data_IF_009444665417
#
_entry.id   IF_009444665417
#
_cell.length_a   1.000
_cell.length_b   1.000
_cell.length_c   1.000
_cell.angle_alpha   90.00
_cell.angle_beta   90.00
_cell.angle_gamma   90.00
#
_symmetry.space_group_name_H-M   'P 1'
#
loop_
_entity.id
_entity.type
_entity.pdbx_description
1 polymer ?
#
# COMPACT_ATOMS: atom_id res chain seq x y z
N UNK A 1 22.36 8.84 14.73
CA UNK A 1 21.56 9.01 12.64
C UNK A 1 22.07 10.40 11.98
N UNK A 2 23.01 9.96 11.72
CA UNK A 2 23.75 11.34 10.43
C UNK A 2 22.88 11.08 9.33
N UNK A 3 21.18 11.46 9.82
CA UNK A 3 20.91 10.93 8.62
C UNK A 3 20.25 11.90 7.91
N UNK A 4 20.85 11.23 6.41
CA UNK A 4 20.31 11.58 4.75
C UNK A 4 18.49 11.96 4.61
N UNK A 5 17.55 11.95 5.60
CA UNK A 5 16.64 11.71 5.42
C UNK A 5 15.78 10.70 5.94
N UNK A 6 14.24 10.57 6.50
CA UNK A 6 13.78 9.81 6.85
C UNK A 6 12.28 10.37 6.23
N UNK A 7 10.98 9.02 5.72
CA UNK A 7 9.68 9.00 5.87
C UNK A 7 9.16 7.84 6.45
N UNK A 8 8.12 8.49 6.91
CA UNK A 8 7.02 7.68 7.82
C UNK A 8 6.16 6.94 6.65
N UNK A 9 5.97 5.79 7.02
CA UNK A 9 5.06 4.89 6.11
C UNK A 9 3.69 4.13 6.89
N UNK A 10 3.78 4.51 8.19
CA UNK A 10 2.56 4.44 8.71
C UNK A 10 2.55 4.25 10.41
N UNK A 11 1.36 4.32 11.10
CA UNK A 11 1.10 4.80 12.17
C UNK A 11 -0.21 3.67 12.94
N UNK A 12 0.06 3.21 13.72
CA UNK A 12 -0.46 2.16 15.02
C UNK A 12 -1.13 3.08 16.05
N UNK A 13 -2.53 2.84 16.34
CA UNK A 13 -3.72 3.26 17.41
C UNK A 13 -2.42 3.07 18.41
N UNK A 14 -1.79 2.42 18.89
CA UNK A 14 -0.59 2.55 20.25
C UNK A 14 1.06 3.55 20.09
N UNK A 15 0.46 4.27 19.02
CA UNK A 15 1.65 5.03 18.87
C UNK A 15 3.04 4.59 18.37
N UNK A 16 3.28 3.26 17.61
CA UNK A 16 4.37 2.57 16.85
C UNK A 16 4.40 3.17 15.90
N UNK A 17 5.46 3.42 15.37
CA UNK A 17 5.46 4.21 13.58
C UNK A 17 6.25 3.21 13.02
N UNK A 18 6.33 3.29 11.62
CA UNK A 18 6.88 2.61 10.73
C UNK A 18 7.68 3.27 9.57
N UNK A 19 8.14 3.34 9.34
CA UNK A 19 8.93 4.23 7.63
C UNK A 19 10.34 4.03 7.31
N UNK A 20 10.39 4.39 6.77
CA UNK A 20 12.00 4.13 5.30
C UNK A 20 13.17 5.61 6.18
N UNK A 21 14.15 4.82 6.19
CA UNK A 21 15.51 6.12 6.39
C UNK A 21 16.65 5.28 5.56
N UNK A 22 17.90 6.59 5.82
CA UNK A 22 18.66 6.47 4.75
C UNK A 22 20.34 7.15 5.10
N UNK A 23 20.94 6.27 5.73
CA UNK A 23 22.40 6.20 5.34
C UNK A 23 23.68 5.82 4.61
N UNK A 24 24.21 5.22 4.81
CA UNK A 24 25.72 5.26 3.96
C UNK A 24 25.50 3.76 3.04
N UNK A 25 25.08 3.08 4.16
CA UNK A 25 24.89 1.17 3.51
C UNK A 25 23.47 1.67 2.87
N UNK A 26 22.65 2.44 2.72
CA UNK A 26 21.48 2.29 2.09
C UNK A 26 20.06 2.99 2.29
N UNK A 27 18.96 1.89 1.89
CA UNK A 27 17.72 2.09 2.26
C UNK A 27 17.03 1.30 3.22
N UNK A 28 17.17 1.31 4.46
CA UNK A 28 16.47 0.35 5.82
C UNK A 28 15.45 1.08 6.07
N UNK A 29 14.74 0.08 6.69
CA UNK A 29 13.16 0.25 7.28
C UNK A 29 13.27 0.29 8.78
N UNK A 30 12.32 1.41 9.35
CA UNK A 30 12.49 1.67 10.96
C UNK A 30 10.91 0.95 11.36
N UNK A 31 11.64 0.90 12.99
CA UNK A 31 9.94 0.86 13.51
C UNK A 31 10.55 1.06 14.49
N UNK A 32 9.68 2.45 15.60
CA UNK A 32 10.14 3.50 16.46
C UNK A 32 8.54 3.16 17.22
N UNK A 33 9.39 1.55 18.50
CA UNK A 33 8.10 1.89 19.16
C UNK A 33 7.37 3.59 19.69
N UNK A 34 6.55 3.21 20.61
CA UNK A 34 5.87 3.86 21.87
C UNK A 34 6.92 4.42 22.77
N UNK A 35 7.81 4.03 22.97
CA UNK A 35 8.57 4.13 24.18
C UNK A 35 9.68 4.89 23.39
N UNK A 36 9.71 4.86 22.20
CA UNK A 36 11.03 5.48 21.36
C UNK A 36 12.18 5.01 21.13
N UNK A 37 12.09 3.53 20.94
CA UNK A 37 13.09 2.84 20.65
C UNK A 37 12.88 2.48 18.92
N UNK A 38 14.17 2.84 18.47
CA UNK A 38 14.10 2.24 16.98
C UNK A 38 14.54 0.73 17.28
N UNK A 39 14.48 0.04 16.34
CA UNK A 39 14.50 -1.06 15.34
C UNK A 39 14.88 -1.20 13.99
N UNK A 40 15.72 -1.63 13.28
CA UNK A 40 16.18 -1.53 12.04
C UNK A 40 14.99 -2.81 11.28
N UNK A 41 14.43 -2.50 9.66
CA UNK A 41 13.96 -3.47 9.48
C UNK A 41 14.98 -3.63 8.26
N UNK A 42 15.69 -5.06 7.73
CA UNK A 42 15.97 -5.22 6.38
C UNK A 42 15.54 -6.82 5.86
N UNK A 43 14.38 -6.32 4.96
CA UNK A 43 14.09 -7.56 4.27
C UNK A 43 14.95 -8.61 3.92
N UNK A 44 14.89 -9.92 3.65
CA UNK A 44 15.51 -10.86 3.33
C UNK A 44 15.36 -10.78 1.16
N UNK A 45 16.60 -10.38 0.85
CA UNK A 45 16.78 -10.32 -0.09
C UNK A 45 17.10 -8.31 -0.64
N UNK A 46 17.06 -7.72 0.65
CA UNK A 46 16.90 -6.68 -0.18
C UNK A 46 18.30 -6.17 0.22
N UNK A 47 18.39 -5.48 -1.47
CA UNK A 47 19.94 -5.09 -1.86
C UNK A 47 20.00 -3.38 -1.63
N UNK A 48 18.71 -3.02 -2.62
CA UNK A 48 18.54 -1.37 -2.95
C UNK A 48 17.70 -0.75 -1.81
N UNK A 49 16.98 -1.33 -0.65
CA UNK A 49 16.51 -0.61 0.30
C UNK A 49 14.85 -1.56 0.63
N UNK A 50 14.95 -1.19 2.33
CA UNK A 50 13.36 -2.00 2.64
C UNK A 50 12.45 -0.89 2.45
N UNK A 51 11.28 -1.20 2.19
CA UNK A 51 10.16 0.65 2.68
C UNK A 51 9.48 -0.17 2.84
N UNK A 52 9.23 -0.09 4.86
CA UNK A 52 7.49 -0.36 5.34
C UNK A 52 6.37 0.46 4.38
N UNK A 53 5.59 0.02 4.32
CA UNK A 53 4.35 1.02 3.78
C UNK A 53 3.33 0.86 5.18
N UNK A 54 3.20 -0.09 5.72
CA UNK A 54 2.12 -0.05 6.69
C UNK A 54 1.96 -0.64 7.98
N UNK A 55 1.38 -0.24 9.15
CA UNK A 55 1.18 -1.31 10.60
C UNK A 55 0.09 -1.22 10.92
N UNK A 56 -0.40 -2.42 11.26
CA UNK A 56 -1.62 -2.76 11.92
C UNK A 56 -1.58 -2.34 13.42
N UNK A 57 -3.25 -2.48 14.16
CA UNK A 57 -3.07 -2.27 15.42
C UNK A 57 -2.51 -3.36 16.20
N UNK A 58 -2.35 -4.66 16.06
CA UNK A 58 -1.03 -5.76 16.48
C UNK A 58 0.48 -5.00 16.11
N UNK A 59 0.80 -4.78 15.10
CA UNK A 59 2.25 -4.26 15.18
C UNK A 59 2.71 -5.05 14.01
N UNK A 60 1.69 -5.71 13.37
CA UNK A 60 2.47 -6.56 12.29
C UNK A 60 2.60 -5.36 11.16
N UNK A 61 3.98 -5.43 10.29
CA UNK A 61 4.16 -4.46 9.28
C UNK A 61 3.97 -4.80 8.35
N UNK A 62 3.92 -4.36 7.23
CA UNK A 62 4.01 -4.43 5.44
C UNK A 62 4.73 -3.53 4.61
N UNK A 63 5.01 -3.83 3.44
CA UNK A 63 5.79 -3.27 2.55
C UNK A 63 6.32 -3.86 1.85
N UNK A 64 7.23 -2.64 0.55
CA UNK A 64 8.17 -3.10 -0.16
C UNK A 64 9.62 -3.60 0.24
N UNK A 65 10.40 -4.58 -0.48
CA UNK A 65 11.75 -4.04 -0.69
C UNK A 65 12.13 -4.26 -2.25
N UNK A 66 13.39 -3.52 -2.29
CA UNK A 66 14.00 -3.90 -3.78
C UNK A 66 15.51 -4.48 -3.90
N UNK A 67 15.55 -5.42 -4.84
CA UNK A 67 16.41 -6.46 -4.78
C UNK A 67 17.64 -5.71 -5.74
N UNK A 68 18.45 -6.33 -6.07
CA UNK A 68 19.46 -5.97 -6.99
C UNK A 68 19.19 -5.35 -8.45
N UNK A 69 18.52 -5.83 -8.62
CA UNK A 69 17.69 -5.61 -10.09
C UNK A 69 16.56 -3.95 -10.19
N UNK A 70 16.27 -3.57 -8.75
CA UNK A 70 15.55 -2.74 -8.36
C UNK A 70 13.78 -3.15 -8.91
N UNK A 71 13.74 -4.61 -8.70
CA UNK A 71 12.59 -5.22 -8.66
C UNK A 71 11.73 -5.31 -7.17
N UNK A 72 10.57 -4.95 -7.06
CA UNK A 72 9.65 -4.70 -6.07
C UNK A 72 9.23 -5.77 -5.59
N UNK A 73 9.56 -6.35 -4.24
CA UNK A 73 8.95 -7.51 -3.76
C UNK A 73 7.86 -7.14 -2.91
N UNK A 74 7.69 -7.98 -2.08
CA UNK A 74 5.89 -7.90 -0.93
C UNK A 74 6.99 -8.45 0.65
N UNK A 75 7.01 -7.82 1.69
CA UNK A 75 7.17 -8.57 2.25
C UNK A 75 5.93 -8.13 3.43
N UNK A 76 6.02 -8.89 4.63
CA UNK A 76 5.26 -9.06 6.38
C UNK A 76 6.26 -9.13 7.09
N UNK A 77 6.33 -8.47 7.98
CA UNK A 77 7.36 -8.51 9.16
C UNK A 77 5.90 -8.75 10.82
N UNK A 78 5.99 -9.61 11.28
CA UNK A 78 5.56 -10.39 12.60
C UNK A 78 6.33 -9.52 13.98
N UNK A 79 5.03 -9.56 15.09
CA UNK A 79 5.60 -9.27 15.85
C UNK A 79 7.13 -9.58 16.25
N UNK A 80 6.92 -10.55 16.40
CA UNK A 80 8.12 -11.17 16.68
C UNK A 80 9.67 -11.00 16.34
N UNK A 81 9.25 -10.31 14.84
CA UNK A 81 10.35 -9.84 14.09
C UNK A 81 10.89 -10.55 12.78
N UNK A 82 9.89 -11.77 12.80
CA UNK A 82 10.12 -12.61 11.59
C UNK A 82 9.77 -11.67 10.06
N UNK A 83 10.74 -11.97 9.16
CA UNK A 83 10.05 -11.47 8.25
C UNK A 83 9.96 -12.67 7.21
N UNK A 84 8.57 -12.54 5.95
CA UNK A 84 8.44 -13.25 5.55
C UNK A 84 8.36 -12.42 4.00
N UNK A 85 8.95 -13.25 2.98
CA UNK A 85 8.90 -12.35 1.98
C UNK A 85 7.51 -12.91 0.85
N UNK A 86 7.10 -11.86 -0.21
CA UNK A 86 6.18 -12.82 -1.01
C UNK A 86 5.93 -11.87 -2.51
N UNK A 87 5.65 -12.88 -3.29
CA UNK A 87 5.15 -12.26 -5.04
C UNK A 87 4.07 -12.76 -5.16
N UNK A 88 3.32 -11.96 -6.00
CA UNK A 88 2.04 -13.00 -6.98
C UNK A 88 2.81 -13.86 -8.08
N UNK A 89 2.50 -14.81 -8.31
CA UNK A 89 2.73 -15.72 -9.70
C UNK A 89 2.94 -15.03 -10.57
N UNK A 90 3.72 -15.03 -11.63
CA UNK A 90 3.98 -14.14 -12.98
C UNK A 90 3.94 -12.88 -12.84
N UNK A 91 4.31 -12.14 -11.51
CA UNK A 91 4.10 -10.67 -11.34
C UNK A 91 5.78 -10.43 -11.82
N UNK A 92 6.07 -9.32 -12.58
CA UNK A 92 7.55 -8.37 -12.77
C UNK A 92 7.63 -7.55 -11.60
N UNK A 93 6.76 -7.08 -10.97
CA UNK A 93 7.03 -6.52 -9.64
C UNK A 93 5.80 -6.13 -8.56
N UNK A 94 5.95 -6.89 -7.27
CA UNK A 94 4.64 -6.41 -5.99
C UNK A 94 4.56 -5.28 -5.15
N UNK A 95 3.83 -4.14 -5.34
CA UNK A 95 3.51 -3.33 -4.55
C UNK A 95 2.59 -3.15 -3.81
N UNK A 96 2.84 -3.13 -2.08
CA UNK A 96 2.04 -3.11 -0.64
C UNK A 96 1.59 -2.01 -0.39
N UNK A 97 0.48 -1.47 0.05
CA UNK A 97 0.11 -0.44 0.31
C UNK A 97 -0.83 0.05 1.65
N UNK A 98 -1.33 -1.34 1.92
CA UNK A 98 -1.95 -1.28 3.37
C UNK A 98 -1.97 -2.59 3.45
N UNK A 99 -2.77 -2.78 4.86
CA UNK A 99 -2.56 -4.02 5.65
C UNK A 99 -3.92 -3.58 6.68
N UNK A 100 -4.84 -4.70 7.11
CA UNK A 100 -5.76 -4.34 7.88
C UNK A 100 -5.34 -5.02 9.37
N UNK A 101 -6.27 -4.78 10.23
CA UNK A 101 -6.57 -5.66 11.88
C UNK A 101 -6.20 -7.06 11.49
N UNK A 102 -6.95 -7.63 10.39
CA UNK A 102 -6.99 -9.12 10.59
C UNK A 102 -6.01 -9.82 9.64
N UNK A 103 -4.63 -9.06 9.56
CA UNK A 103 -3.88 -9.14 8.36
C UNK A 103 -4.04 -9.30 7.20
N UNK A 104 -5.16 -8.90 6.05
CA UNK A 104 -5.52 -8.95 4.93
C UNK A 104 -4.48 -7.26 4.44
N UNK A 105 -3.98 -8.04 3.62
CA UNK A 105 -2.99 -6.85 2.77
C UNK A 105 -3.40 -6.71 1.33
N UNK A 106 -3.18 -5.44 1.26
CA UNK A 106 -3.62 -5.02 -0.66
C UNK A 106 -2.23 -4.49 -0.65
N UNK A 107 -2.62 -4.82 -2.52
CA UNK A 107 -1.63 -3.59 -3.00
C UNK A 107 -1.65 -4.13 -4.69
N UNK A 108 -0.88 -3.33 -5.67
CA UNK A 108 -0.92 -3.97 -6.65
C UNK A 108 0.28 -4.58 -7.38
N UNK A 109 0.70 -5.35 -8.76
CA UNK A 109 1.09 -5.63 -9.05
C UNK A 109 1.42 -5.97 -10.52
N UNK A 110 2.18 -5.52 -11.54
CA UNK A 110 2.43 -5.90 -12.71
C UNK A 110 2.49 -7.40 -13.17
N UNK A 111 1.82 -8.27 -14.23
CA UNK A 111 1.72 -8.94 -15.31
C UNK A 111 3.09 -9.21 -16.09
N UNK A 112 3.80 -10.18 -15.93
CA UNK A 112 5.38 -10.11 -16.68
C UNK A 112 4.80 -10.06 -18.30
N UNK A 113 3.75 -11.16 -18.52
CA UNK A 113 3.41 -11.24 -19.90
C UNK A 113 2.83 -9.78 -20.60
N UNK A 114 1.72 -9.25 -20.28
CA UNK A 114 0.91 -8.62 -20.51
C UNK A 114 1.13 -6.84 -20.19
N UNK A 115 1.95 -6.83 -18.95
CA UNK A 115 2.52 -5.60 -18.55
C UNK A 115 0.99 -4.66 -17.69
N UNK A 116 0.09 -4.95 -18.10
CA UNK A 116 -1.25 -5.31 -17.11
C UNK A 116 -0.88 -4.81 -15.66
N UNK A 117 -1.34 -4.24 -14.88
CA UNK A 117 -1.21 -3.46 -13.63
C UNK A 117 -2.45 -4.12 -13.10
N UNK A 118 -2.74 -5.09 -12.05
CA UNK A 118 -3.73 -5.55 -11.34
C UNK A 118 -3.87 -5.09 -10.08
N UNK A 119 -4.91 -5.15 -9.16
CA UNK A 119 -5.02 -5.02 -7.69
C UNK A 119 -5.32 -6.52 -6.73
N UNK A 120 -4.42 -6.42 -6.18
CA UNK A 120 -4.49 -7.82 -5.30
C UNK A 120 -4.45 -7.50 -3.64
N UNK A 121 -5.36 -9.08 -3.35
CA UNK A 121 -5.47 -9.05 -1.54
C UNK A 121 -5.07 -10.25 -1.53
N UNK A 122 -4.06 -10.51 -0.01
CA UNK A 122 -3.35 -11.46 0.31
C UNK A 122 -4.23 -11.29 1.63
N UNK A 123 -4.59 -12.71 1.82
CA UNK A 123 -5.67 -13.01 2.90
C UNK A 123 -4.26 -13.14 4.01
N UNK A 124 -4.96 -13.76 5.62
CA UNK A 124 -3.78 -13.69 6.27
C UNK A 124 -3.10 -15.23 6.52
N UNK A 125 -3.71 -16.24 5.43
CA UNK A 125 -2.82 -17.60 4.97
C UNK A 125 -2.27 -17.40 4.03
N UNK A 126 -2.28 -16.38 3.22
CA UNK A 126 -1.18 -16.17 2.51
C UNK A 126 -1.91 -15.78 0.75
N UNK A 127 -2.93 -16.49 0.42
CA UNK A 127 -3.55 -16.87 -0.17
C UNK A 127 -3.92 -15.36 -1.12
N UNK A 128 -3.66 -15.35 -2.51
CA UNK A 128 -4.35 -14.25 -2.96
C UNK A 128 -5.30 -14.20 -3.99
N UNK A 129 -5.82 -13.38 -4.27
CA UNK A 129 -7.43 -12.51 -4.96
C UNK A 129 -6.54 -11.72 -5.79
N UNK A 130 -6.47 -11.52 -6.58
CA UNK A 130 -6.85 -10.75 -7.91
C UNK A 130 -7.96 -9.99 -8.43
N UNK A 131 -7.97 -8.42 -8.54
CA UNK A 131 -8.98 -7.73 -9.29
C UNK A 131 -8.61 -6.94 -9.78
N UNK A 132 -9.80 -6.28 -11.05
CA UNK A 132 -9.53 -5.26 -11.35
C UNK A 132 -10.98 -4.31 -11.60
N UNK A 133 -11.28 -3.02 -11.83
CA UNK A 133 -12.83 -2.63 -12.31
C UNK A 133 -13.02 -2.83 -13.28
N UNK A 134 -14.08 -3.33 -14.17
CA UNK A 134 -14.52 -3.37 -15.15
C UNK A 134 -13.63 -2.54 -16.47
N UNK A 135 -13.12 -2.93 -17.07
CA UNK A 135 -12.34 -2.58 -18.33
C UNK A 135 -11.21 -1.90 -18.41
N UNK A 136 -10.48 -1.96 -16.92
CA UNK A 136 -8.95 -1.70 -16.36
C UNK A 136 -8.13 -2.54 -17.00
N UNK A 137 -7.23 -2.09 -17.08
CA UNK A 137 -5.53 -2.44 -17.49
C UNK A 137 -4.93 -1.51 -17.09
N UNK A 138 -4.70 -1.19 -16.16
CA UNK A 138 -4.41 -0.44 -14.75
C UNK A 138 -4.70 0.13 -13.47
N UNK A 139 -4.96 -0.80 -12.49
CA UNK A 139 -5.43 -0.67 -11.16
C UNK A 139 -4.35 -0.73 -10.18
N UNK A 140 -4.35 0.58 -9.61
CA UNK A 140 -3.82 1.29 -8.29
C UNK A 140 -4.47 0.86 -7.34
N UNK A 141 -4.01 0.67 -6.21
CA UNK A 141 -4.52 -0.19 -4.68
C UNK A 141 -3.71 1.22 -4.11
N UNK A 142 -4.70 1.57 -2.97
CA UNK A 142 -4.06 2.74 -2.06
C UNK A 142 -4.52 2.44 -0.61
N UNK A 143 -5.05 1.73 -0.31
CA UNK A 143 -5.75 1.46 1.11
C UNK A 143 -7.32 0.58 1.23
N UNK A 144 -7.47 0.01 2.65
CA UNK A 144 -8.25 -0.84 2.59
C UNK A 144 -8.85 -0.64 4.48
N UNK A 145 -10.17 -0.46 4.60
CA UNK A 145 -10.26 -0.59 5.78
C UNK A 145 -10.63 -1.62 6.71
N UNK A 146 -11.04 -1.68 7.39
CA UNK A 146 -11.00 -2.72 8.57
C UNK A 146 -12.32 -3.73 8.35
N UNK A 147 -13.38 -3.14 7.45
CA UNK A 147 -14.53 -3.68 6.56
C UNK A 147 -14.52 -4.63 5.94
N UNK A 148 -12.98 -4.19 5.28
CA UNK A 148 -12.47 -5.31 3.64
C UNK A 148 -12.88 -4.43 2.45
N UNK A 149 -13.57 -3.18 2.71
CA UNK A 149 -13.76 -2.27 1.44
C UNK A 149 -12.23 -1.67 0.84
N UNK A 150 -12.14 -1.49 -0.27
CA UNK A 150 -10.69 -1.12 -0.71
C UNK A 150 -11.03 0.11 -1.52
N UNK A 151 -9.92 0.96 -1.95
CA UNK A 151 -9.95 1.82 -2.59
C UNK A 151 -8.79 2.42 -3.57
N UNK A 152 -9.16 2.69 -4.45
CA UNK A 152 -7.57 3.22 -5.08
C UNK A 152 -8.13 4.08 -6.65
N UNK A 153 -7.16 3.89 -7.57
CA UNK A 153 -7.46 4.56 -9.17
C UNK A 153 -7.70 3.34 -10.35
N UNK A 154 -8.14 3.25 -10.73
CA UNK A 154 -8.41 2.76 -12.64
C UNK A 154 -8.59 3.61 -13.71
N UNK A 155 -7.66 3.62 -14.68
CA UNK A 155 -7.15 4.54 -15.67
C UNK A 155 -7.53 5.85 -15.14
N UNK A 156 -7.04 6.25 -14.28
CA UNK A 156 -7.10 7.40 -13.27
C UNK A 156 -8.64 7.76 -12.85
N UNK A 157 -9.56 7.09 -13.03
CA UNK A 157 -10.92 7.05 -12.10
C UNK A 157 -10.22 6.57 -10.69
N UNK A 158 -11.22 7.45 -9.62
CA UNK A 158 -11.44 6.73 -8.44
C UNK A 158 -12.41 5.46 -8.18
N UNK A 159 -12.09 4.14 -7.41
CA UNK A 159 -12.44 3.45 -7.44
C UNK A 159 -12.95 2.77 -5.88
N UNK A 160 -14.10 2.70 -4.98
CA UNK A 160 -14.21 1.76 -3.65
C UNK A 160 -14.61 0.28 -4.60
N UNK A 161 -14.20 -0.52 -4.18
CA UNK A 161 -14.42 -2.26 -4.11
C UNK A 161 -14.92 -2.34 -2.74
N UNK A 162 -16.35 -3.23 -2.69
CA UNK A 162 -16.60 -3.59 -1.60
C UNK A 162 -16.22 -5.14 -1.46
N UNK A 163 -16.58 -5.23 -0.17
CA UNK A 163 -16.04 -6.85 0.23
C UNK A 163 -16.39 -7.86 0.03
N UNK A 164 -17.10 -7.99 -0.99
CA UNK A 164 -18.70 -9.14 -1.26
C UNK A 164 -17.51 -8.54 -3.02
N UNK A 165 -16.93 -7.84 -3.55
CA UNK A 165 -16.46 -7.58 -4.72
C UNK A 165 -16.75 -6.84 -5.70
N UNK A 166 -17.87 -6.10 -5.46
CA UNK A 166 -18.55 -5.52 -6.16
C UNK A 166 -18.10 -3.83 -6.19
N UNK A 167 -17.84 -3.45 -7.58
CA UNK A 167 -17.03 -1.81 -7.85
C UNK A 167 -18.25 -0.94 -7.71
N UNK A 168 -17.75 0.42 -7.54
CA UNK A 168 -18.39 1.33 -7.84
C UNK A 168 -16.86 2.39 -8.08
N UNK A 169 -17.27 3.14 -9.26
CA UNK A 169 -16.73 4.06 -10.22
C UNK A 169 -17.25 5.39 -9.57
N UNK A 170 -16.01 6.30 -9.33
CA UNK A 170 -16.70 7.57 -9.13
C UNK A 170 -15.61 8.76 -9.55
N UNK A 171 -15.90 9.76 -9.54
CA UNK A 171 -15.13 11.34 -10.21
C UNK A 171 -15.54 12.33 -9.18
N UNK A 172 -14.98 13.31 -8.33
CA UNK A 172 -15.52 14.61 -7.60
C UNK A 172 -15.81 15.29 -8.59
N UNK A 173 -16.70 15.66 -8.18
CA UNK A 173 -17.65 17.60 -9.02
C UNK A 173 -16.48 18.07 -9.73
N UNK A 174 -16.25 18.57 -10.81
CA UNK A 174 -15.12 19.24 -11.71
C UNK A 174 -13.91 18.68 -11.52
N UNK A 175 -13.54 17.09 -11.62
CA UNK A 175 -12.64 16.68 -12.08
C UNK A 175 -12.42 16.35 -13.54
N UNK A 176 -11.84 16.40 -14.04
CA UNK A 176 -10.92 15.90 -15.56
C UNK A 176 -10.91 14.84 -15.39
N UNK A 177 -11.57 13.53 -16.65
CA UNK A 177 -11.47 12.33 -16.78
C UNK A 177 -9.85 11.94 -16.21
N UNK A 178 -9.46 10.91 -15.71
CA UNK A 178 -8.45 10.53 -15.57
C UNK A 178 -7.36 10.67 -14.72
N UNK A 179 -8.00 11.53 -13.90
CA UNK A 179 -7.24 12.37 -12.68
C UNK A 179 -7.59 12.08 -10.95
N UNK A 180 -8.08 11.43 -10.77
CA UNK A 180 -9.15 11.20 -9.15
C UNK A 180 -7.90 9.99 -8.83
N UNK A 181 -7.68 10.40 -7.23
CA UNK A 181 -6.75 9.40 -6.49
C UNK A 181 -6.84 9.60 -5.30
N UNK A 182 -8.33 8.98 -4.94
CA UNK A 182 -7.93 7.79 -3.80
C UNK A 182 -6.92 7.85 -2.72
N UNK A 183 -6.59 8.36 -1.61
CA UNK A 183 -5.82 7.83 -0.97
C UNK A 183 -5.66 6.78 0.66
N UNK A 184 -6.93 7.38 1.04
CA UNK A 184 -7.36 6.71 2.54
C UNK A 184 -8.60 6.52 2.52
N UNK A 185 -9.16 5.64 2.91
CA UNK A 185 -10.89 5.07 3.56
C UNK A 185 -10.44 5.05 5.04
N UNK A 186 -11.15 5.57 5.80
CA UNK A 186 -11.72 4.83 7.47
C UNK A 186 -12.23 3.88 7.42
N UNK A 187 -12.86 3.24 8.62
CA UNK A 187 -13.86 2.21 8.98
C UNK A 187 -15.17 2.86 8.79
N UNK A 188 -15.80 3.78 8.56
CA UNK A 188 -16.99 4.30 8.52
C UNK A 188 -16.89 4.66 6.80
N UNK A 189 -15.98 4.59 6.10
CA UNK A 189 -15.73 4.18 4.67
C UNK A 189 -16.25 5.83 3.97
N UNK A 190 -15.42 6.71 4.72
CA UNK A 190 -15.03 7.62 4.07
C UNK A 190 -13.88 7.95 3.86
N UNK A 191 -13.75 8.42 2.48
CA UNK A 191 -12.49 8.59 1.42
C UNK A 191 -12.07 9.55 1.50
N UNK A 192 -10.55 9.61 1.33
CA UNK A 192 -10.13 10.93 0.78
C UNK A 192 -8.89 10.86 -0.34
N UNK A 193 -8.65 11.63 -0.60
CA UNK A 193 -7.92 11.78 -1.72
C UNK A 193 -7.54 12.98 -2.83
N UNK A 194 -7.27 13.11 -3.70
CA UNK A 194 -6.71 14.16 -4.82
C UNK A 194 -7.69 14.13 -5.97
N UNK A 195 -7.95 15.33 -6.61
CA UNK A 195 -8.59 15.58 -7.92
C UNK A 195 -8.19 16.10 -8.93
N UNK A 196 -7.60 16.10 -9.98
CA UNK A 196 -7.31 17.62 -11.00
C UNK A 196 -8.44 18.18 -11.16
N UNK A 197 -9.00 19.19 -11.45
CA UNK A 197 -9.68 20.26 -12.65
C UNK A 197 -8.50 20.27 -13.59
N UNK A 198 -9.57 20.96 -15.17
CA UNK A 198 -8.22 21.75 -16.01
C UNK A 198 -7.59 22.58 -15.53
N UNK A 199 -7.62 23.24 -14.54
CA UNK A 199 -6.96 24.43 -13.57
C UNK A 199 -5.59 23.89 -12.30
N UNK A 200 -6.51 23.53 -11.51
CA UNK A 200 -5.71 23.32 -10.78
C UNK A 200 -5.84 21.37 -9.71
N UNK A 201 -5.04 21.02 -8.98
CA UNK A 201 -5.24 19.46 -8.27
C UNK A 201 -6.08 19.95 -6.53
N UNK A 202 -6.88 18.97 -6.65
CA UNK A 202 -7.35 19.79 -5.22
C UNK A 202 -7.78 18.46 -4.05
N UNK A 203 -8.05 18.50 -3.02
CA UNK A 203 -8.64 17.52 -2.13
C UNK A 203 -9.92 17.47 -2.35
N UNK A 204 -10.13 16.07 -2.16
CA UNK A 204 -11.85 15.10 -1.73
C UNK A 204 -11.96 15.20 -0.75
N UNK A 205 -13.36 14.62 -0.23
CA UNK A 205 -14.02 13.86 0.62
C UNK A 205 -15.00 13.52 0.36
N UNK A 206 -15.26 12.08 0.39
CA UNK A 206 -16.14 11.56 -0.14
C UNK A 206 -17.05 10.41 1.59
N UNK A 207 -18.07 10.95 1.28
CA UNK A 207 -18.99 9.67 2.09
C UNK A 207 -19.72 8.80 1.47
N UNK A 208 -20.14 7.77 1.95
CA UNK A 208 -21.17 6.87 1.70
C UNK A 208 -22.48 7.68 1.30
#
# INVERSE_FOLDING_TARGET
>A
MNGHGSQTGGINPAGAITGTYFDASGVHGFLRAPDGTFTTIDAPGAVVGTLPSAINPAGTITGNYLDANFVSHGFVRATDGTITTFDLPGSSFTVVTSITPARVIVGYYQDAITLFVHGFLRAADGTFTTFDPPGSIQTGVSAINAAGEIVGNALGHGFLRAKDGAFTVFEPPGAVTGFTSPLAINPAGVITGWYCSTITCQGFLRIP
#
